data_IF_834911674202
#
_entry.id   IF_834911674202
#
_cell.length_a   1.000
_cell.length_b   1.000
_cell.length_c   1.000
_cell.angle_alpha   90.00
_cell.angle_beta   90.00
_cell.angle_gamma   90.00
#
_symmetry.space_group_name_H-M   'P 1'
#
loop_
_entity.id
_entity.type
_entity.pdbx_description
1 polymer ?
#
# COMPACT_ATOMS: atom_id res chain seq x y z
N UNK A 1 -0.87 13.73 22.55
CA UNK A 1 -2.51 14.00 21.62
C UNK A 1 -3.03 13.95 22.53
N UNK A 2 -4.13 14.61 22.94
CA UNK A 2 -5.40 14.22 23.56
C UNK A 2 -6.14 12.99 22.78
N UNK A 3 -6.73 12.13 23.94
CA UNK A 3 -7.79 11.03 23.55
C UNK A 3 -9.01 11.59 23.31
N UNK A 4 -9.31 10.77 21.68
CA UNK A 4 -9.87 10.80 21.10
C UNK A 4 -11.51 9.39 20.78
N UNK A 5 -10.61 8.71 21.10
CA UNK A 5 -11.32 6.95 21.55
C UNK A 5 -12.09 6.81 22.52
N UNK A 6 -12.68 5.71 22.92
CA UNK A 6 -13.40 5.51 24.22
C UNK A 6 -12.33 4.99 24.87
N UNK A 7 -11.92 4.11 24.37
CA UNK A 7 -10.71 3.59 25.09
C UNK A 7 -9.55 4.50 25.49
N UNK A 8 -9.55 5.65 25.63
CA UNK A 8 -8.45 6.06 25.98
C UNK A 8 -7.45 6.91 25.12
N UNK A 9 -7.20 6.08 24.19
CA UNK A 9 -6.30 6.40 22.94
C UNK A 9 -6.47 7.19 22.02
N UNK A 10 -5.01 7.89 21.14
CA UNK A 10 -5.50 8.81 20.17
C UNK A 10 -5.58 8.40 19.33
N UNK A 11 -6.40 8.36 17.75
CA UNK A 11 -6.39 7.82 16.56
C UNK A 11 -5.04 8.12 16.29
N UNK A 12 -4.58 7.20 15.06
CA UNK A 12 -3.45 7.39 14.20
C UNK A 12 -3.68 8.41 13.32
N UNK A 13 -4.84 8.23 12.26
CA UNK A 13 -5.01 8.96 11.26
C UNK A 13 -4.95 10.27 12.03
N UNK A 14 -5.51 11.24 13.00
CA UNK A 14 -5.83 12.35 13.09
C UNK A 14 -4.52 12.68 14.12
N UNK A 15 -3.84 12.15 14.81
CA UNK A 15 -2.05 12.43 15.21
C UNK A 15 -1.52 12.79 13.74
N UNK A 16 -1.85 12.11 12.66
CA UNK A 16 -0.88 12.28 11.63
C UNK A 16 -1.13 13.60 10.82
N UNK A 17 -2.82 13.67 10.70
CA UNK A 17 -3.16 14.66 10.11
C UNK A 17 -2.98 16.11 10.88
N UNK A 18 -2.97 16.19 12.30
CA UNK A 18 -2.56 17.46 12.96
C UNK A 18 -0.96 17.75 13.56
N UNK A 19 0.13 16.58 12.74
CA UNK A 19 1.36 16.76 12.62
C UNK A 19 1.97 17.70 12.13
N UNK A 20 2.86 18.83 12.83
CA UNK A 20 3.32 19.46 11.83
C UNK A 20 4.91 19.40 12.22
N UNK A 21 5.82 20.07 11.32
CA UNK A 21 7.19 19.98 11.38
C UNK A 21 7.57 19.09 10.43
N UNK A 22 7.51 18.12 9.68
CA UNK A 22 8.02 16.85 8.87
C UNK A 22 8.76 17.56 8.04
N UNK A 23 8.57 18.39 7.45
CA UNK A 23 9.09 19.22 6.33
C UNK A 23 10.58 19.79 6.81
N UNK A 24 10.75 20.13 8.11
CA UNK A 24 12.05 20.45 8.68
C UNK A 24 13.25 19.18 8.93
N UNK A 25 12.54 17.64 9.31
CA UNK A 25 13.47 16.95 9.38
C UNK A 25 13.90 16.53 7.71
N UNK A 26 12.64 16.41 7.44
CA UNK A 26 13.39 15.68 5.88
C UNK A 26 13.86 16.80 5.10
N UNK A 27 13.98 17.97 4.87
CA UNK A 27 14.67 18.88 4.65
C UNK A 27 16.30 18.84 5.10
N UNK A 28 16.34 18.41 6.35
CA UNK A 28 17.64 18.55 6.99
C UNK A 28 18.57 16.93 6.88
N UNK A 29 17.54 15.98 6.59
CA UNK A 29 17.78 14.51 5.84
C UNK A 29 18.18 14.78 4.46
N UNK A 30 17.60 15.77 3.42
CA UNK A 30 17.93 15.45 2.31
C UNK A 30 19.53 16.67 2.12
N UNK A 31 19.73 17.65 3.21
CA UNK A 31 20.43 18.17 2.67
C UNK A 31 21.73 17.59 3.49
N UNK A 32 21.89 16.63 4.38
CA UNK A 32 23.04 16.71 5.24
C UNK A 32 23.12 14.80 4.84
N UNK A 33 22.15 13.94 4.86
CA UNK A 33 22.33 12.45 4.21
C UNK A 33 22.10 12.54 2.75
N UNK A 34 21.50 12.82 1.85
CA UNK A 34 20.91 12.59 0.25
C UNK A 34 21.73 13.60 -0.27
N UNK A 35 21.30 14.23 -0.45
CA UNK A 35 22.26 15.22 -1.37
C UNK A 35 24.03 15.16 -1.34
N UNK A 36 24.83 15.12 -0.40
CA UNK A 36 26.03 14.84 -0.36
C UNK A 36 26.53 13.62 -0.80
N UNK A 37 26.16 12.46 -1.31
CA UNK A 37 25.96 11.62 -1.21
C UNK A 37 25.37 10.95 -3.08
N UNK A 38 24.89 12.15 -3.62
CA UNK A 38 23.97 12.00 -5.02
C UNK A 38 22.75 10.62 -4.86
N UNK A 39 22.13 10.61 -3.40
CA UNK A 39 21.38 9.60 -3.01
C UNK A 39 19.90 9.59 -3.65
N UNK A 40 19.48 8.65 -4.76
CA UNK A 40 18.30 8.17 -4.95
C UNK A 40 17.32 7.61 -3.97
N UNK A 41 16.63 8.43 -3.74
CA UNK A 41 15.82 8.11 -2.13
C UNK A 41 14.39 7.84 -2.82
N UNK A 42 13.58 7.43 -1.90
CA UNK A 42 12.52 6.43 -2.33
C UNK A 42 10.72 7.20 -0.68
N UNK A 43 10.61 7.82 -1.08
CA UNK A 43 9.67 8.20 0.31
C UNK A 43 8.06 7.37 -0.16
N UNK A 44 7.95 7.09 1.57
CA UNK A 44 6.68 6.12 1.62
C UNK A 44 5.65 7.43 2.49
N UNK A 45 4.84 7.96 1.20
CA UNK A 45 4.22 8.80 1.62
C UNK A 45 2.55 8.67 1.50
N UNK A 46 1.45 9.11 2.07
CA UNK A 46 0.65 8.41 2.65
C UNK A 46 -0.29 9.91 2.85
N UNK A 47 -1.52 9.86 2.05
CA UNK A 47 -2.50 11.13 2.18
C UNK A 47 -2.43 12.55 2.02
N UNK A 48 -0.91 12.58 0.71
CA UNK A 48 -0.62 13.35 0.21
C UNK A 48 -1.68 14.73 -0.05
N UNK A 49 -1.68 15.74 -0.27
CA UNK A 49 -2.40 16.44 -1.12
C UNK A 49 -1.69 16.95 -2.34
N UNK A 50 -2.74 17.47 -3.03
CA UNK A 50 -2.07 17.90 -4.55
C UNK A 50 -1.20 19.06 -4.48
N UNK A 51 -1.05 19.93 -3.55
CA UNK A 51 -0.52 20.77 -3.28
C UNK A 51 0.69 20.94 -2.72
N UNK A 52 1.07 19.72 -2.21
CA UNK A 52 2.81 19.12 -1.06
C UNK A 52 2.98 18.45 -1.80
N UNK A 53 2.68 17.62 -2.99
CA UNK A 53 3.05 16.75 -3.80
C UNK A 53 5.13 17.34 -4.26
N UNK A 54 4.85 18.37 -4.46
CA UNK A 54 6.04 19.00 -4.81
C UNK A 54 7.12 19.49 -3.56
N UNK A 55 6.99 19.28 -2.70
CA UNK A 55 7.61 19.65 -1.53
C UNK A 55 8.34 18.01 -1.16
N UNK A 56 7.12 16.81 -2.04
CA UNK A 56 8.23 15.70 -1.75
C UNK A 56 9.18 15.34 -2.89
N UNK A 57 8.65 15.32 -3.89
CA UNK A 57 8.96 15.21 -4.91
C UNK A 57 9.41 15.94 -6.41
N UNK A 58 9.31 17.16 -6.14
CA UNK A 58 9.70 18.11 -7.27
C UNK A 58 10.81 18.56 -7.04
N UNK A 59 11.28 19.33 -8.28
CA UNK A 59 12.39 19.63 -8.55
C UNK A 59 13.87 19.72 -7.51
N UNK A 60 12.93 20.62 -5.91
CA UNK A 60 13.74 20.89 -4.63
C UNK A 60 12.92 19.99 -3.53
N UNK A 61 12.16 18.47 -4.00
CA UNK A 61 11.51 17.84 -3.07
C UNK A 61 12.43 17.02 -2.29
N UNK A 62 12.05 16.76 -1.05
CA UNK A 62 12.82 16.14 -0.37
C UNK A 62 13.22 14.19 -0.42
N UNK A 63 12.63 13.85 -1.72
CA UNK A 63 12.81 12.55 -1.90
C UNK A 63 13.02 12.56 -3.97
N UNK A 64 13.94 11.50 -4.19
CA UNK A 64 14.17 11.14 -5.43
C UNK A 64 12.87 11.00 -6.30
N UNK A 65 11.82 10.43 -5.37
CA UNK A 65 10.63 9.18 -5.89
C UNK A 65 10.01 9.32 -4.54
N UNK A 66 8.69 9.00 -5.13
CA UNK A 66 7.77 8.51 -3.47
C UNK A 66 6.42 6.83 -4.34
N UNK A 67 6.20 6.62 -3.29
CA UNK A 67 5.42 5.14 -3.81
C UNK A 67 3.89 5.37 -4.06
N UNK A 68 3.36 5.30 -5.16
CA UNK A 68 2.17 5.17 -5.42
C UNK A 68 1.53 4.38 -5.00
N UNK A 69 0.69 4.56 -3.74
CA UNK A 69 0.08 3.62 -2.71
C UNK A 69 -1.55 3.99 -2.99
N UNK A 70 -2.14 4.72 -3.68
CA UNK A 70 -3.19 5.17 -3.98
C UNK A 70 -4.16 3.55 -4.46
N UNK A 71 -3.32 2.93 -5.53
CA UNK A 71 -4.35 1.57 -5.64
C UNK A 71 -4.55 0.80 -4.55
N UNK A 72 -3.56 0.74 -4.04
CA UNK A 72 -3.67 -0.35 -2.82
C UNK A 72 -4.26 -0.40 -1.93
N UNK A 73 -4.88 1.27 -1.64
CA UNK A 73 -5.59 1.03 -0.96
C UNK A 73 -6.85 1.57 -1.27
N UNK A 74 -6.99 2.01 -2.36
CA UNK A 74 -8.85 1.69 -3.42
C UNK A 74 -9.73 0.88 -2.65
N UNK A 75 -9.35 -0.55 -2.80
CA UNK A 75 -10.27 -1.79 -2.19
C UNK A 75 -10.10 -1.99 -0.47
N UNK A 76 -9.81 -1.18 -0.10
CA UNK A 76 -10.13 -1.25 1.65
C UNK A 76 -11.24 -0.22 1.86
N UNK A 77 -11.98 -1.07 2.94
CA UNK A 77 -13.53 -0.85 3.80
C UNK A 77 -13.24 0.44 4.78
N UNK A 78 -13.30 1.44 5.14
CA UNK A 78 -13.43 1.39 6.53
C UNK A 78 -13.57 1.19 7.98
N UNK A 79 -14.36 0.23 7.59
CA UNK A 79 -14.89 -0.83 8.26
C UNK A 79 -13.86 -1.99 8.67
N UNK A 80 -12.91 -2.18 7.77
CA UNK A 80 -11.67 -2.93 8.68
C UNK A 80 -11.84 -4.00 7.10
N UNK A 81 -10.55 -5.00 7.09
CA UNK A 81 -10.02 -5.95 6.31
C UNK A 81 -11.73 -6.45 5.60
N UNK A 82 -12.17 -7.27 6.99
CA UNK A 82 -13.41 -8.25 6.49
C UNK A 82 -14.71 -7.61 5.58
N UNK A 83 -14.83 -6.27 5.18
CA UNK A 83 -15.29 -5.48 4.54
C UNK A 83 -14.58 -4.99 3.30
N UNK A 84 -13.23 -5.43 2.95
CA UNK A 84 -12.94 -5.47 1.94
C UNK A 84 -13.44 -6.41 0.93
N UNK A 85 -12.92 -5.69 -0.23
CA UNK A 85 -13.24 -5.95 -1.39
C UNK A 85 -11.98 -7.37 -1.70
N UNK A 86 -12.26 -8.68 -2.40
CA UNK A 86 -11.33 -9.36 -2.72
C UNK A 86 -10.27 -9.42 -3.56
N UNK A 87 -10.78 -8.55 -3.94
CA UNK A 87 -9.66 -7.61 -5.74
C UNK A 87 -10.14 -6.70 -6.03
N UNK A 88 -9.45 -5.60 -6.66
CA UNK A 88 -9.68 -4.53 -7.26
C UNK A 88 -9.98 -4.74 -9.06
N UNK A 89 -11.33 -4.06 -9.00
CA UNK A 89 -11.73 -4.40 -10.42
C UNK A 89 -10.73 -4.16 -11.53
N UNK A 90 -10.87 -4.15 -12.51
CA UNK A 90 -9.87 -3.35 -14.18
C UNK A 90 -10.50 -1.78 -13.90
N UNK A 91 -11.75 -1.40 -14.37
CA UNK A 91 -12.15 -0.25 -13.90
C UNK A 91 -12.04 0.29 -12.49
N UNK A 92 -11.88 -0.07 -11.62
CA UNK A 92 -11.41 0.45 -10.34
C UNK A 92 -9.74 0.90 -10.17
N UNK A 93 -9.06 0.07 -10.96
CA UNK A 93 -7.26 0.31 -11.31
C UNK A 93 -6.81 1.40 -12.14
N UNK A 94 -7.73 1.24 -13.53
CA UNK A 94 -8.23 1.88 -14.38
C UNK A 94 -7.99 3.29 -13.75
N UNK A 95 -8.80 3.89 -12.94
CA UNK A 95 -9.05 5.40 -12.29
C UNK A 95 -8.18 5.69 -10.94
N UNK A 96 -7.78 4.64 -10.44
CA UNK A 96 -6.69 5.02 -9.53
C UNK A 96 -5.35 5.37 -10.84
N UNK A 97 -4.73 4.76 -11.39
CA UNK A 97 -3.84 5.14 -12.33
C UNK A 97 -4.23 6.37 -12.84
N UNK A 98 -5.56 7.12 -13.42
CA UNK A 98 -5.75 8.04 -14.13
C UNK A 98 -5.43 9.12 -13.12
N UNK A 99 -6.42 8.79 -12.37
CA UNK A 99 -6.36 9.94 -11.11
C UNK A 99 -4.54 10.32 -10.33
N UNK A 100 -3.86 9.21 -10.38
CA UNK A 100 -2.85 9.75 -9.56
C UNK A 100 -1.37 9.93 -10.74
N UNK A 101 -1.62 9.69 -12.27
CA UNK A 101 -1.00 10.20 -13.26
C UNK A 101 -0.88 11.49 -13.43
N UNK A 102 -2.30 11.89 -13.35
CA UNK A 102 -2.76 13.34 -13.39
C UNK A 102 -2.64 14.62 -12.48
N UNK A 103 -2.43 13.80 -10.74
CA UNK A 103 -2.30 14.39 -9.76
C UNK A 103 -0.18 15.03 -9.67
N UNK A 104 0.51 13.39 -10.21
CA UNK A 104 1.66 13.98 -10.34
C UNK A 104 1.96 14.57 -11.42
N UNK A 105 1.53 14.92 -12.52
CA UNK A 105 1.37 15.00 -14.12
C UNK A 105 3.14 15.66 -14.25
N UNK A 106 3.90 16.43 -14.59
CA UNK A 106 5.32 16.59 -14.64
C UNK A 106 5.72 17.32 -13.54
N UNK A 107 5.09 16.98 -12.13
CA UNK A 107 5.82 17.26 -10.86
C UNK A 107 7.00 16.86 -10.40
N UNK A 108 7.37 15.13 -10.79
CA UNK A 108 8.00 14.38 -10.31
C UNK A 108 8.20 13.45 -10.47
N UNK A 109 8.90 12.39 -10.18
CA UNK A 109 8.95 10.82 -10.86
C UNK A 109 8.12 10.33 -9.68
N UNK A 110 7.04 9.38 -9.51
CA UNK A 110 6.31 8.45 -8.70
C UNK A 110 7.01 6.75 -9.32
N UNK A 111 7.45 6.11 -7.68
CA UNK A 111 7.69 4.67 -8.03
C UNK A 111 6.10 3.96 -7.99
N UNK A 112 6.16 3.39 -9.06
CA UNK A 112 4.92 2.10 -9.11
C UNK A 112 5.08 1.11 -8.65
N UNK A 113 4.27 0.58 -8.42
CA UNK A 113 4.12 -0.39 -6.69
C UNK A 113 2.63 -1.28 -7.47
N UNK A 114 2.68 -2.57 -7.35
CA UNK A 114 1.34 -3.28 -7.43
C UNK A 114 1.65 -4.66 -6.05
N UNK A 115 2.83 -4.29 -5.23
CA UNK A 115 3.18 -5.35 -3.93
C UNK A 115 3.97 -4.94 -3.49
N UNK A 116 4.32 -5.16 -1.85
CA UNK A 116 5.62 -4.94 -1.67
C UNK A 116 5.29 -5.93 -0.37
N UNK A 117 6.31 -5.85 0.88
CA UNK A 117 5.91 -6.66 2.01
C UNK A 117 4.94 -6.37 2.75
N UNK A 118 4.14 -5.32 2.66
CA UNK A 118 2.83 -4.92 3.47
C UNK A 118 1.77 -5.10 3.13
N UNK A 119 1.73 -5.75 1.81
CA UNK A 119 0.30 -5.97 0.93
C UNK A 119 0.73 -7.35 0.16
N UNK A 120 -0.74 -7.92 0.22
CA UNK A 120 -0.58 -9.24 -0.62
C UNK A 120 -0.17 -9.01 -1.97
N UNK A 121 -0.16 -10.38 -2.48
CA UNK A 121 0.50 -10.26 -3.76
C UNK A 121 -0.51 -9.85 -4.85
N UNK A 122 0.25 -9.24 -5.88
CA UNK A 122 -0.18 -8.16 -7.06
C UNK A 122 -1.00 -9.14 -7.56
N UNK A 123 -0.62 -10.14 -8.28
CA UNK A 123 -1.90 -10.92 -8.98
C UNK A 123 -3.29 -11.53 -7.79
N UNK A 124 -2.79 -11.09 -6.53
CA UNK A 124 -4.26 -12.12 -5.75
C UNK A 124 -4.85 -10.50 -5.71
N UNK A 125 -4.58 -9.45 -5.50
CA UNK A 125 -5.08 -8.33 -5.51
C UNK A 125 -6.04 -7.60 -6.83
N UNK A 126 -5.38 -7.75 -7.84
CA UNK A 126 -5.57 -7.12 -9.41
C UNK A 126 -6.56 -8.51 -10.20
N UNK A 127 -6.31 -9.30 -9.87
CA UNK A 127 -6.14 -10.56 -10.61
C UNK A 127 -7.62 -11.04 -10.12
N UNK A 128 -8.77 -11.27 -10.72
CA UNK A 128 -9.87 -12.34 -10.16
C UNK A 128 -9.42 -14.35 -10.31
N UNK A 129 -10.04 -14.50 -9.30
CA UNK A 129 -9.55 -16.19 -9.35
C UNK A 129 -9.49 -16.68 -10.33
N UNK A 130 -10.68 -16.45 -11.14
CA UNK A 130 -11.07 -17.37 -12.61
C UNK A 130 -10.44 -17.02 -13.11
N UNK A 131 -9.21 -15.47 -13.35
CA UNK A 131 -9.07 -14.71 -14.70
C UNK A 131 -7.50 -15.37 -14.37
N UNK A 132 -6.76 -15.27 -12.82
CA UNK A 132 -5.36 -15.78 -13.31
C UNK A 132 -4.93 -17.24 -13.96
N UNK A 133 -4.48 -16.25 -14.80
CA UNK A 133 -3.19 -17.46 -15.93
C UNK A 133 -2.40 -16.34 -16.45
N UNK A 134 -1.00 -17.19 -17.48
CA UNK A 134 0.12 -16.79 -17.67
C UNK A 134 -0.34 -15.24 -18.07
N UNK A 135 -1.48 -15.25 -18.91
CA UNK A 135 -1.53 -14.14 -20.11
C UNK A 135 -1.51 -12.64 -18.88
N UNK A 136 -2.78 -13.00 -18.29
CA UNK A 136 -3.51 -11.77 -17.31
C UNK A 136 -2.48 -11.52 -16.68
N UNK A 137 -1.23 -12.33 -15.99
CA UNK A 137 0.15 -11.77 -15.18
C UNK A 137 1.05 -10.65 -15.90
N UNK A 138 0.99 -11.04 -16.90
CA UNK A 138 1.65 -10.48 -17.83
C UNK A 138 1.46 -9.34 -18.48
N UNK A 139 0.08 -9.30 -18.87
CA UNK A 139 -0.66 -8.15 -19.06
C UNK A 139 -0.35 -6.91 -17.97
N UNK A 140 -0.29 -7.64 -16.58
CA UNK A 140 -0.34 -7.20 -15.15
C UNK A 140 0.68 -6.38 -14.90
N UNK A 141 1.63 -6.82 -15.62
CA UNK A 141 3.16 -6.44 -15.22
C UNK A 141 2.85 -5.57 -16.26
N UNK A 142 3.13 -5.70 -17.37
CA UNK A 142 2.94 -4.74 -18.45
C UNK A 142 2.61 -3.29 -18.71
N UNK A 143 0.97 -3.47 -17.86
CA UNK A 143 0.56 -2.21 -17.43
C UNK A 143 1.27 -1.46 -16.60
N UNK A 144 1.91 -1.76 -15.42
CA UNK A 144 2.29 -1.02 -14.83
C UNK A 144 3.86 -0.74 -15.16
N UNK A 145 4.70 -1.26 -15.76
CA UNK A 145 5.93 -1.06 -16.62
C UNK A 145 5.62 0.13 -17.44
N UNK A 146 4.73 0.18 -17.97
CA UNK A 146 4.38 1.05 -18.98
C UNK A 146 3.89 2.87 -18.56
N UNK A 147 3.64 2.48 -16.98
CA UNK A 147 3.12 3.91 -16.46
C UNK A 147 4.42 5.01 -16.91
N UNK A 148 3.86 6.17 -16.53
CA UNK A 148 4.88 7.22 -16.06
C UNK A 148 5.52 7.13 -14.97
N UNK A 149 6.70 6.48 -14.69
CA UNK A 149 7.14 6.60 -13.07
C UNK A 149 8.65 5.59 -13.32
N UNK A 150 9.04 5.16 -11.94
CA UNK A 150 9.84 3.34 -11.86
C UNK A 150 9.39 2.70 -11.55
N UNK A 151 9.24 1.45 -12.19
CA UNK A 151 8.69 0.21 -11.72
C UNK A 151 9.16 -0.63 -10.47
N UNK A 152 8.88 -0.71 -9.30
CA UNK A 152 9.23 -1.52 -8.42
C UNK A 152 9.03 -2.96 -8.55
N UNK A 153 9.95 -4.09 -8.75
CA UNK A 153 9.55 -5.03 -8.91
C UNK A 153 9.83 -6.01 -7.42
N UNK A 154 8.56 -6.26 -6.65
CA UNK A 154 8.88 -7.10 -5.46
C UNK A 154 9.53 -8.39 -5.72
N UNK A 155 10.00 -9.29 -4.72
CA UNK A 155 10.47 -10.90 -4.68
C UNK A 155 9.22 -11.35 -5.09
N UNK A 156 9.50 -12.70 -5.94
CA UNK A 156 8.65 -13.44 -6.42
C UNK A 156 7.45 -12.99 -7.36
N UNK A 157 7.22 -11.43 -7.54
CA UNK A 157 6.50 -10.92 -8.94
C UNK A 157 7.07 -11.13 -9.80
N UNK A 158 8.21 -11.26 -10.50
CA UNK A 158 8.85 -11.66 -11.30
C UNK A 158 8.36 -13.32 -11.86
N UNK A 159 7.89 -14.11 -11.22
CA UNK A 159 7.66 -15.51 -10.90
C UNK A 159 5.84 -15.36 -11.22
N UNK A 160 5.12 -13.95 -11.10
CA UNK A 160 3.73 -14.08 -10.67
C UNK A 160 3.54 -14.81 -9.62
N UNK A 161 4.06 -14.96 -8.44
CA UNK A 161 4.00 -15.61 -7.35
C UNK A 161 1.98 -15.01 -6.77
N UNK A 162 2.03 -15.96 -5.78
CA UNK A 162 0.65 -16.21 -5.26
C UNK A 162 0.42 -15.98 -3.95
N UNK A 163 -0.22 -15.01 -3.31
CA UNK A 163 -0.57 -15.71 -1.76
C UNK A 163 -0.44 -17.16 -1.47
N UNK A 164 0.51 -17.27 -0.34
CA UNK A 164 -0.18 -18.57 0.22
C UNK A 164 -0.76 -18.15 1.78
N UNK A 165 -1.80 -19.15 1.99
CA UNK A 165 -2.55 -19.49 2.99
C UNK A 165 -2.04 -20.37 3.70
N UNK A 166 -1.34 -20.15 5.05
CA UNK A 166 -1.49 -20.98 5.87
C UNK A 166 -2.15 -21.91 6.12
N UNK A 167 -2.77 -22.69 7.21
CA UNK A 167 -3.73 -23.64 7.52
C UNK A 167 -4.45 -23.13 9.05
N UNK A 168 -3.46 -22.97 9.95
CA UNK A 168 -3.88 -22.65 11.02
C UNK A 168 -2.99 -21.11 11.18
N UNK A 169 -4.19 -20.64 12.47
CA UNK A 169 -3.64 -18.90 12.57
C UNK A 169 -2.15 -18.84 13.42
N UNK A 170 -1.88 -19.80 13.95
CA UNK A 170 -0.45 -19.58 14.92
C UNK A 170 0.53 -19.87 13.98
N UNK A 171 0.46 -20.35 12.56
CA UNK A 171 1.69 -20.57 11.37
C UNK A 171 1.66 -18.66 11.11
N UNK A 172 1.12 -17.98 11.26
CA UNK A 172 1.35 -16.28 11.28
C UNK A 172 1.75 -15.68 12.39
N UNK A 173 2.60 -15.13 11.77
CA UNK A 173 3.91 -14.29 12.41
C UNK A 173 2.92 -13.13 12.44
N UNK A 174 2.63 -12.33 11.13
CA UNK A 174 2.21 -10.94 11.23
C UNK A 174 1.20 -10.92 12.55
N UNK A 175 1.29 -10.03 13.18
CA UNK A 175 0.63 -9.19 14.62
C UNK A 175 -0.35 -8.70 13.73
N UNK A 176 -0.58 -7.68 12.72
CA UNK A 176 -2.15 -7.75 12.12
C UNK A 176 -2.96 -8.66 11.68
N UNK A 177 -2.78 -9.72 11.74
CA UNK A 177 -3.48 -11.11 10.81
C UNK A 177 -4.42 -11.84 12.34
N UNK A 178 -3.38 -11.68 13.24
CA UNK A 178 -3.60 -11.93 14.56
C UNK A 178 -4.85 -11.33 15.11
N UNK A 179 -4.40 -9.81 15.27
CA UNK A 179 -5.33 -8.79 15.40
C UNK A 179 -7.00 -8.69 14.53
N UNK A 180 -6.85 -9.12 13.13
CA UNK A 180 -8.12 -9.16 12.38
C UNK A 180 -8.41 -10.03 12.93
N UNK A 181 -8.09 -11.08 12.39
CA UNK A 181 -8.91 -12.41 13.34
C UNK A 181 -9.72 -13.00 14.79
N UNK A 182 -8.98 -11.70 15.91
CA UNK A 182 -9.56 -11.49 16.79
C UNK A 182 -11.34 -10.27 16.55
N UNK A 183 -10.44 -9.55 15.33
CA UNK A 183 -11.46 -8.30 15.54
C UNK A 183 -13.05 -9.34 14.77
N UNK A 184 -12.79 -9.98 13.60
CA UNK A 184 -13.65 -10.90 13.10
C UNK A 184 -14.03 -11.58 13.90
N UNK A 185 -13.90 -12.10 14.68
CA UNK A 185 -14.75 -13.30 16.10
C UNK A 185 -15.52 -12.04 17.14
N UNK A 186 -14.76 -11.01 17.51
CA UNK A 186 -15.85 -10.04 18.31
C UNK A 186 -17.27 -9.18 17.06
N UNK A 187 -17.11 -9.20 16.30
CA UNK A 187 -18.24 -9.27 15.02
C UNK A 187 -18.75 -10.71 14.92
N UNK A 188 -18.63 -11.60 15.30
CA UNK A 188 -19.66 -12.65 15.48
C UNK A 188 -19.03 -13.71 14.29
N UNK A 189 -18.37 -13.85 13.40
CA UNK A 189 -17.99 -14.82 12.35
C UNK A 189 -17.52 -15.83 12.91
N UNK A 190 -17.58 -16.68 12.32
CA UNK A 190 -17.03 -18.37 13.09
C UNK A 190 -15.67 -18.47 13.09
N UNK A 191 -14.77 -19.53 14.03
CA UNK A 191 -13.58 -19.31 13.55
C UNK A 191 -12.73 -19.88 12.43
N UNK A 192 -13.21 -20.37 11.83
CA UNK A 192 -13.13 -20.55 10.39
C UNK A 192 -13.57 -19.47 9.15
N UNK A 193 -14.38 -18.70 9.21
CA UNK A 193 -14.73 -17.51 8.34
C UNK A 193 -13.34 -16.24 9.10
N UNK A 194 -13.36 -16.40 10.24
CA UNK A 194 -12.13 -15.10 10.90
C UNK A 194 -11.12 -15.65 10.62
N UNK A 195 -10.59 -16.77 11.03
CA UNK A 195 -9.31 -17.33 9.81
C UNK A 195 -9.30 -16.94 8.14
N UNK A 196 -10.39 -16.69 7.63
CA UNK A 196 -9.99 -16.79 5.95
C UNK A 196 -10.11 -15.23 5.93
N UNK A 197 -10.92 -14.12 6.59
CA UNK A 197 -11.01 -12.78 6.64
C UNK A 197 -9.20 -12.63 7.38
N UNK A 198 -8.95 -12.93 8.46
CA UNK A 198 -7.17 -12.27 8.96
C UNK A 198 -6.58 -13.13 7.26
N UNK A 199 -6.42 -13.67 6.97
CA UNK A 199 -5.73 -14.96 5.57
C UNK A 199 -6.01 -13.67 4.38
N UNK A 200 -6.76 -12.97 4.54
CA UNK A 200 -7.00 -11.94 2.93
C UNK A 200 -5.70 -11.00 3.00
N UNK A 201 -5.37 -10.27 4.20
CA UNK A 201 -5.15 -9.56 4.34
C UNK A 201 -3.88 -9.52 4.90
N UNK A 202 -3.22 -10.85 4.97
CA UNK A 202 -2.17 -11.38 6.04
C UNK A 202 -0.73 -10.59 5.36
N UNK A 203 -0.04 -10.10 6.01
CA UNK A 203 1.77 -9.89 5.36
C UNK A 203 2.53 -10.92 5.14
N UNK A 204 2.31 -12.03 5.91
CA UNK A 204 2.91 -13.53 5.39
C UNK A 204 2.56 -14.18 4.22
N UNK A 205 1.54 -13.38 3.65
CA UNK A 205 0.93 -14.00 2.43
C UNK A 205 1.72 -14.11 1.18
N UNK A 206 2.95 -12.96 1.42
CA UNK A 206 4.07 -12.27 -0.02
C UNK A 206 5.27 -12.47 1.27
N UNK A 207 5.54 -12.91 1.52
CA UNK A 207 7.23 -13.36 2.61
C UNK A 207 7.63 -14.28 2.66
#
# INVERSE_FOLDING_TARGET
YPADRADGLCSVGRMLEEAEGIGEFLGEMAEKCFHPYDAFTVGEVFNEKEDEIKDFIGENGYFSSMFDFEETCYGKSADGWYASKPYLSPEEYKKCIFHTQKKIGDTGMISNIIENHDEPSGVCHYISPEDRCPDSKKLLAGIYFLLKGIPFIYQGQELGMRNFAFPELKDYDDCSTHNQYELAREYGFTEAEALKIAQKGSRDNAR
#
